data_IF_181627723706
#
_entry.id   IF_181627723706
#
_cell.length_a   1.000
_cell.length_b   1.000
_cell.length_c   1.000
_cell.angle_alpha   90.00
_cell.angle_beta   90.00
_cell.angle_gamma   90.00
#
_symmetry.space_group_name_H-M   'P 1'
#
loop_
_entity.id
_entity.type
_entity.pdbx_description
1 polymer ?
#
# COMPACT_ATOMS: atom_id res chain seq x y z
N UNK A 1 16.63 -4.20 -19.43
CA UNK A 1 15.92 -3.56 -18.57
C UNK A 1 17.04 -1.83 -18.65
N UNK A 2 15.75 -1.16 -18.33
CA UNK A 2 16.67 -0.11 -17.80
C UNK A 2 16.77 -0.07 -16.05
N UNK A 3 18.68 0.12 -16.09
CA UNK A 3 18.75 -0.11 -14.60
C UNK A 3 18.63 0.95 -13.52
N UNK A 4 17.25 0.53 -13.54
CA UNK A 4 16.73 1.84 -11.79
C UNK A 4 17.81 0.98 -10.68
N UNK A 5 17.73 2.34 -10.31
CA UNK A 5 18.61 1.79 -8.50
C UNK A 5 17.94 1.33 -7.73
N UNK A 6 18.37 0.22 -7.28
CA UNK A 6 17.08 -0.48 -6.10
C UNK A 6 17.27 0.75 -4.28
N UNK A 7 16.37 0.86 -3.62
CA UNK A 7 16.23 1.60 -2.89
C UNK A 7 16.24 1.08 -2.08
N UNK A 8 16.14 -0.80 -1.98
CA UNK A 8 16.19 -0.97 -0.12
C UNK A 8 15.86 -3.00 -0.85
N UNK A 9 16.45 -3.46 -0.03
CA UNK A 9 16.30 -4.96 -0.28
C UNK A 9 16.22 -5.15 1.14
N UNK A 10 15.16 -6.51 1.31
CA UNK A 10 15.51 -7.51 2.55
C UNK A 10 14.80 -8.60 2.19
N UNK A 11 14.89 -9.84 3.15
CA UNK A 11 14.58 -11.02 3.36
C UNK A 11 13.08 -11.42 3.45
N UNK A 12 12.45 -12.10 3.22
CA UNK A 12 10.89 -12.42 3.42
C UNK A 12 11.11 -13.20 4.30
N UNK A 13 10.23 -13.58 5.18
CA UNK A 13 10.62 -14.74 6.31
C UNK A 13 10.58 -16.40 5.87
N UNK A 14 10.35 -16.47 4.52
CA UNK A 14 11.07 -17.41 4.05
C UNK A 14 12.27 -17.50 3.37
N UNK A 15 13.28 -16.47 3.47
CA UNK A 15 14.59 -16.40 3.21
C UNK A 15 14.62 -15.96 2.10
N UNK A 16 13.66 -15.46 0.75
CA UNK A 16 13.30 -15.08 -0.31
C UNK A 16 13.68 -13.78 -0.52
N UNK A 17 14.74 -13.18 -0.82
CA UNK A 17 15.30 -12.01 -1.52
C UNK A 17 14.17 -10.65 -2.13
N UNK A 18 13.83 -10.10 -1.73
CA UNK A 18 13.37 -9.14 -2.56
C UNK A 18 14.24 -7.91 -2.96
N UNK A 19 13.79 -7.23 -3.68
CA UNK A 19 14.57 -5.70 -4.28
C UNK A 19 13.24 -4.67 -4.34
N UNK A 20 13.59 -3.21 -3.88
CA UNK A 20 12.69 -2.69 -4.15
C UNK A 20 13.20 -1.70 -4.90
N UNK A 21 12.41 -0.87 -5.44
CA UNK A 21 12.82 0.61 -5.93
C UNK A 21 11.74 1.12 -6.19
N UNK A 22 11.93 2.54 -6.72
CA UNK A 22 10.88 3.72 -6.83
C UNK A 22 10.15 3.37 -8.44
N UNK A 23 8.65 3.44 -8.13
CA UNK A 23 7.77 3.00 -9.06
C UNK A 23 8.02 3.92 -10.39
N UNK A 24 7.89 3.98 -11.98
CA UNK A 24 8.58 4.29 -12.75
C UNK A 24 7.45 4.12 -13.71
N UNK A 25 6.98 5.17 -14.73
CA UNK A 25 5.86 5.01 -16.12
C UNK A 25 6.24 3.64 -16.46
N UNK A 26 7.48 3.45 -16.90
CA UNK A 26 7.90 2.51 -17.74
C UNK A 26 6.98 0.98 -17.12
N UNK A 27 6.97 1.08 -15.67
CA UNK A 27 6.58 -0.65 -14.92
C UNK A 27 5.02 -0.63 -15.37
N UNK A 28 4.23 0.01 -15.86
CA UNK A 28 3.02 -0.34 -16.37
C UNK A 28 2.29 -1.54 -16.34
N UNK A 29 3.31 -2.46 -17.49
CA UNK A 29 3.12 -3.81 -17.23
C UNK A 29 3.39 -4.63 -16.44
N UNK A 30 4.41 -4.16 -15.04
CA UNK A 30 4.46 -4.82 -13.88
C UNK A 30 3.50 -4.97 -13.27
N UNK A 31 3.00 -3.74 -12.86
CA UNK A 31 1.39 -3.79 -12.31
C UNK A 31 0.37 -4.32 -12.98
N UNK A 32 0.39 -4.91 -14.17
CA UNK A 32 -0.48 -5.62 -14.93
C UNK A 32 -0.41 -6.52 -14.59
N UNK A 33 1.09 -7.34 -14.48
CA UNK A 33 1.42 -8.79 -14.23
C UNK A 33 0.87 -8.90 -12.67
N UNK A 34 0.93 -8.19 -11.71
CA UNK A 34 1.12 -7.93 -10.67
C UNK A 34 -0.52 -8.54 -9.94
N UNK A 35 -1.72 -7.55 -11.05
CA UNK A 35 -2.85 -7.31 -10.62
C UNK A 35 -3.19 -8.85 -11.02
N UNK A 36 -2.93 -9.39 -12.67
CA UNK A 36 -3.42 -10.58 -12.86
C UNK A 36 -3.06 -11.96 -11.96
N UNK A 37 -1.92 -11.75 -11.26
CA UNK A 37 -1.77 -12.59 -10.05
C UNK A 37 -2.41 -12.32 -8.71
N UNK A 38 -3.27 -11.40 -8.90
CA UNK A 38 -4.16 -11.27 -7.49
C UNK A 38 -5.55 -11.72 -7.68
N UNK A 39 -5.95 -12.76 -6.70
CA UNK A 39 -7.36 -13.04 -6.94
C UNK A 39 -8.57 -12.48 -7.01
N UNK A 40 -9.75 -12.40 -7.37
CA UNK A 40 -10.62 -11.66 -7.27
C UNK A 40 -10.89 -10.76 -5.68
N UNK A 41 -10.63 -12.13 -4.93
CA UNK A 41 -11.07 -11.04 -3.22
C UNK A 41 -10.19 -9.76 -2.80
N UNK A 42 -8.41 -10.26 -3.34
CA UNK A 42 -7.10 -9.40 -3.46
C UNK A 42 -7.48 -8.16 -3.92
N UNK A 43 -8.24 -8.22 -5.69
CA UNK A 43 -8.81 -7.19 -6.17
C UNK A 43 -9.75 -6.39 -5.71
N UNK A 44 -10.86 -6.52 -4.86
CA UNK A 44 -12.14 -6.84 -4.79
C UNK A 44 -11.76 -5.46 -3.20
N UNK A 45 -10.47 -6.10 -2.12
CA UNK A 45 -9.71 -5.43 -1.10
C UNK A 45 -9.53 -4.37 -1.62
N UNK A 46 -8.89 -4.43 -2.74
CA UNK A 46 -7.71 -2.92 -2.99
C UNK A 46 -8.24 -1.79 -3.39
N UNK A 47 -9.09 -2.51 -4.49
CA UNK A 47 -10.09 -1.26 -5.41
C UNK A 47 -11.49 -0.96 -5.11
N UNK A 48 -12.22 -1.74 -3.94
CA UNK A 48 -13.30 -1.41 -3.12
C UNK A 48 -14.39 -1.52 -4.60
N UNK A 49 -14.38 -2.56 -5.42
CA UNK A 49 -15.29 -2.65 -6.60
C UNK A 49 -14.42 -4.15 -6.67
N UNK A 50 -15.61 -4.78 -7.70
CA UNK A 50 -15.39 -6.25 -8.48
C UNK A 50 -14.93 -5.71 -10.03
N UNK A 51 -13.34 -6.19 -10.32
CA UNK A 51 -12.81 -5.75 -11.13
C UNK A 51 -12.25 -7.51 -11.94
N UNK A 52 -12.97 -7.82 -12.89
CA UNK A 52 -12.97 -9.09 -13.73
C UNK A 52 -11.96 -9.18 -14.76
N UNK A 53 -11.33 -7.95 -14.51
CA UNK A 53 -10.23 -8.03 -15.84
C UNK A 53 -9.64 -6.82 -15.27
N UNK A 54 -8.19 -6.95 -15.89
CA UNK A 54 -7.16 -5.42 -16.00
C UNK A 54 -8.25 -4.04 -16.61
N UNK A 55 -8.61 -3.38 -16.21
CA UNK A 55 -8.69 -2.46 -17.23
C UNK A 55 -7.36 -1.54 -17.66
N UNK A 56 -6.54 -1.71 -18.78
CA UNK A 56 -5.38 -1.30 -19.00
C UNK A 56 -4.99 -0.31 -18.88
N UNK A 57 -6.09 1.00 -19.57
CA UNK A 57 -6.31 2.17 -19.91
C UNK A 57 -6.63 2.78 -18.15
N UNK A 58 -7.14 2.33 -17.36
CA UNK A 58 -6.28 2.98 -16.20
C UNK A 58 -5.77 2.32 -15.34
N UNK A 59 -5.15 1.55 -15.79
CA UNK A 59 -3.94 0.96 -14.96
C UNK A 59 -2.80 2.22 -15.84
N UNK A 60 -2.70 2.61 -17.00
CA UNK A 60 -1.87 3.64 -17.65
C UNK A 60 -2.24 5.19 -16.90
N UNK A 61 -3.91 5.04 -16.94
CA UNK A 61 -4.32 6.41 -16.64
C UNK A 61 -3.59 6.80 -15.13
N UNK A 62 -3.67 5.84 -14.35
CA UNK A 62 -2.98 5.84 -13.06
C UNK A 62 -1.49 6.03 -12.76
N UNK A 63 -0.67 5.58 -13.72
CA UNK A 63 0.76 5.34 -13.59
C UNK A 63 1.11 6.71 -14.99
N UNK A 64 -0.05 6.71 -15.44
CA UNK A 64 -0.12 8.17 -16.24
C UNK A 64 0.43 9.42 -14.98
N UNK A 65 -0.61 9.41 -14.04
CA UNK A 65 -0.80 10.08 -13.04
C UNK A 65 0.23 10.27 -12.12
N UNK A 66 1.32 9.03 -12.11
CA UNK A 66 2.42 8.62 -10.99
C UNK A 66 3.62 9.27 -11.93
N UNK A 67 3.32 8.92 -13.24
CA UNK A 67 4.57 9.23 -14.54
C UNK A 67 5.05 10.66 -14.88
N UNK A 68 3.12 11.37 -15.29
CA UNK A 68 3.73 12.47 -15.63
C UNK A 68 3.07 14.27 -14.52
N UNK A 69 2.44 13.03 -13.78
CA UNK A 69 2.06 14.16 -13.13
C UNK A 69 3.20 14.58 -12.41
N UNK A 70 3.45 15.68 -11.77
CA UNK A 70 4.76 15.93 -11.54
C UNK A 70 5.27 14.69 -10.11
N UNK A 71 6.41 14.72 -9.91
CA UNK A 71 7.07 14.19 -9.35
C UNK A 71 6.16 14.66 -7.54
N UNK A 72 5.56 15.52 -7.43
CA UNK A 72 5.18 16.38 -6.52
C UNK A 72 3.31 15.21 -6.01
N UNK A 73 3.05 15.10 -6.93
CA UNK A 73 1.43 14.68 -7.30
C UNK A 73 1.11 12.99 -6.25
N UNK A 74 2.13 12.04 -7.17
CA UNK A 74 2.33 11.12 -6.66
C UNK A 74 3.47 10.33 -6.55
N UNK A 75 3.58 8.99 -5.32
CA UNK A 75 4.77 8.54 -5.36
C UNK A 75 4.13 6.77 -5.34
N UNK A 76 5.83 5.81 -5.78
CA UNK A 76 5.46 4.87 -5.58
C UNK A 76 6.14 4.04 -5.36
N UNK A 77 6.59 2.54 -5.06
CA UNK A 77 7.19 1.72 -4.91
C UNK A 77 6.88 0.25 -5.35
N UNK A 78 7.65 -0.51 -6.05
CA UNK A 78 7.66 -1.55 -6.43
C UNK A 78 8.66 -2.78 -6.25
N UNK A 79 7.82 -3.68 -5.90
CA UNK A 79 8.79 -4.91 -5.36
C UNK A 79 8.54 -5.99 -6.47
N UNK A 80 10.09 -6.25 -6.38
CA UNK A 80 10.73 -7.56 -7.39
C UNK A 80 11.32 -8.83 -6.53
N UNK A 81 11.14 -10.02 -7.01
CA UNK A 81 11.62 -11.16 -6.39
C UNK A 81 12.09 -11.99 -7.65
N UNK A 82 12.92 -13.09 -7.47
CA UNK A 82 14.21 -13.81 -8.42
C UNK A 82 13.14 -15.16 -8.28
N UNK A 83 12.52 -15.85 -9.26
CA UNK A 83 12.03 -17.77 -9.19
C UNK A 83 12.85 -17.90 -9.75
N UNK A 84 12.13 -19.09 -9.55
CA UNK A 84 13.03 -20.28 -10.67
C UNK A 84 12.72 -20.11 -12.04
N UNK A 85 11.57 -19.66 -12.38
CA UNK A 85 11.41 -19.84 -13.60
C UNK A 85 11.61 -18.44 -14.29
N UNK A 86 11.92 -17.08 -13.86
CA UNK A 86 12.08 -15.95 -14.09
C UNK A 86 13.10 -15.05 -13.34
N UNK A 87 13.92 -14.39 -13.43
CA UNK A 87 14.06 -13.34 -12.52
C UNK A 87 12.92 -12.09 -12.55
N UNK A 88 13.41 -11.19 -11.64
CA UNK A 88 12.95 -9.41 -11.35
C UNK A 88 11.07 -9.56 -11.81
N UNK A 89 10.58 -11.18 -11.09
CA UNK A 89 8.97 -11.28 -10.73
C UNK A 89 8.72 -9.84 -10.09
N UNK A 90 7.43 -9.02 -10.88
CA UNK A 90 6.71 -8.44 -9.70
C UNK A 90 5.87 -8.98 -8.46
N UNK A 91 6.00 -8.91 -7.27
CA UNK A 91 5.14 -9.47 -6.22
C UNK A 91 4.84 -8.27 -5.68
N UNK A 92 5.22 -7.35 -5.12
CA UNK A 92 4.00 -5.83 -4.94
C UNK A 92 4.10 -4.68 -5.38
N UNK A 93 3.09 -3.77 -4.94
CA UNK A 93 3.64 -2.13 -5.43
C UNK A 93 2.86 -1.92 -4.17
N UNK A 94 3.01 -0.19 -3.39
CA UNK A 94 2.78 0.90 -2.93
C UNK A 94 2.84 1.92 -3.12
N UNK A 95 1.75 2.91 -3.11
CA UNK A 95 1.69 3.96 -4.02
C UNK A 95 1.27 4.76 -2.75
N UNK A 96 1.36 6.33 -3.04
CA UNK A 96 0.36 7.37 -2.31
C UNK A 96 -0.46 8.22 -3.64
N UNK A 97 -1.01 9.21 -3.72
CA UNK A 97 -1.80 10.26 -4.28
C UNK A 97 -1.81 11.68 -3.57
N UNK A 98 -1.55 12.64 -3.89
CA UNK A 98 -1.34 13.74 -2.72
C UNK A 98 -3.02 14.53 -3.05
N UNK A 99 -3.40 14.42 -2.24
CA UNK A 99 -5.07 15.21 -1.95
C UNK A 99 -4.77 16.60 -1.87
N UNK A 100 -4.19 17.03 -0.98
CA UNK A 100 -3.20 18.40 -1.29
C UNK A 100 -1.92 18.57 -0.45
N UNK A 101 -1.70 19.46 0.15
CA UNK A 101 -0.17 19.83 0.52
C UNK A 101 0.05 18.81 1.98
N UNK A 102 -0.95 18.68 2.23
CA UNK A 102 -0.25 17.74 3.93
C UNK A 102 -1.35 16.37 3.95
N UNK A 103 -2.34 15.58 3.13
CA UNK A 103 -2.54 14.35 2.91
C UNK A 103 -2.16 14.04 1.60
N UNK A 104 -2.10 12.01 1.62
CA UNK A 104 -2.08 11.76 0.59
C UNK A 104 -3.41 10.11 0.44
N UNK A 105 -3.59 9.79 -0.48
CA UNK A 105 -4.20 8.71 -0.36
C UNK A 105 -3.24 7.11 -0.51
N UNK A 106 -3.33 6.39 0.08
CA UNK A 106 -2.43 5.53 0.15
C UNK A 106 -3.04 4.02 -0.34
N UNK A 107 -2.34 3.33 -0.90
CA UNK A 107 -2.74 1.90 -1.53
C UNK A 107 -1.17 1.20 -1.34
N UNK A 108 -1.87 -0.32 -0.91
CA UNK A 108 -0.65 -1.44 -1.02
C UNK A 108 -1.23 -2.47 -1.82
N UNK A 109 -0.41 -3.02 -2.81
CA UNK A 109 -0.80 -4.40 -3.11
C UNK A 109 0.40 -5.66 -3.06
N UNK A 110 -0.34 -6.61 -2.94
CA UNK A 110 0.78 -7.68 -2.76
C UNK A 110 0.16 -8.96 -3.30
N UNK A 111 0.76 -9.51 -3.95
CA UNK A 111 0.40 -11.26 -5.33
C UNK A 111 0.21 -12.00 -4.05
N UNK A 112 -1.14 -13.30 -4.09
CA UNK A 112 -1.58 -13.95 -3.12
C UNK A 112 -0.79 -14.48 -3.09
N UNK A 113 0.07 -15.29 -3.83
CA UNK A 113 1.32 -16.31 -3.46
C UNK A 113 2.10 -15.67 -2.67
N UNK A 114 2.83 -14.22 -2.68
CA UNK A 114 4.01 -13.86 -1.89
C UNK A 114 2.91 -13.26 -0.66
N UNK A 115 1.27 -12.97 -0.19
CA UNK A 115 1.35 -12.56 1.13
C UNK A 115 1.21 -13.71 2.35
N UNK A 116 1.32 -12.56 4.01
CA UNK A 116 2.00 -12.94 4.82
C UNK A 116 3.33 -13.12 5.09
N UNK A 117 4.24 -12.89 4.02
CA UNK A 117 5.63 -13.16 4.18
C UNK A 117 6.17 -11.30 4.43
N UNK A 118 5.80 -10.93 4.75
CA UNK A 118 5.90 -9.24 5.44
C UNK A 118 6.53 -8.36 4.51
N UNK A 119 6.42 -8.53 2.81
CA UNK A 119 6.45 -7.75 1.97
C UNK A 119 5.58 -6.28 2.14
N UNK A 120 4.24 -6.41 1.88
CA UNK A 120 3.39 -5.20 2.39
C UNK A 120 3.48 -4.99 3.64
N UNK A 121 4.14 -4.82 4.31
CA UNK A 121 4.27 -3.93 6.05
C UNK A 121 6.11 -3.08 5.68
N UNK A 122 7.17 -3.96 5.02
CA UNK A 122 7.90 -4.04 4.32
C UNK A 122 7.70 -2.10 3.22
N UNK A 123 6.84 -2.48 2.42
CA UNK A 123 6.57 -1.60 1.21
C UNK A 123 5.92 -0.44 2.05
N UNK A 124 5.05 -0.45 2.46
CA UNK A 124 4.11 0.43 3.27
C UNK A 124 5.26 0.78 4.61
N UNK A 125 5.82 0.72 5.50
CA UNK A 125 7.01 1.41 6.13
C UNK A 125 7.98 2.20 5.11
N UNK A 126 8.45 1.32 4.24
CA UNK A 126 9.09 2.38 3.52
C UNK A 126 8.38 3.73 2.78
N UNK A 127 7.03 3.79 2.26
CA UNK A 127 6.31 4.37 1.62
C UNK A 127 5.73 5.64 2.45
N UNK A 128 5.81 5.26 3.94
CA UNK A 128 5.00 6.26 5.24
C UNK A 128 6.40 6.93 5.33
N UNK A 129 7.45 6.69 5.28
CA UNK A 129 9.33 7.36 5.61
C UNK A 129 9.52 8.16 4.73
N UNK A 130 9.09 7.80 3.01
CA UNK A 130 9.18 9.15 2.27
C UNK A 130 7.62 9.38 1.69
N UNK A 131 6.80 9.49 2.37
CA UNK A 131 5.84 10.36 2.59
C UNK A 131 6.09 11.67 3.64
N UNK A 132 6.88 11.04 5.03
CA UNK A 132 7.72 11.99 5.92
C UNK A 132 8.30 12.78 5.38
N UNK A 133 9.25 12.25 4.88
CA UNK A 133 10.32 13.23 3.93
C UNK A 133 9.83 14.41 3.16
N UNK A 134 8.75 14.13 1.75
CA UNK A 134 7.97 15.07 1.16
C UNK A 134 7.28 15.75 1.73
N UNK A 135 7.35 16.01 3.31
CA UNK A 135 6.03 16.90 3.98
C UNK A 135 4.84 16.73 4.27
N UNK A 136 4.78 15.33 3.71
CA UNK A 136 3.54 15.09 3.91
C UNK A 136 2.77 14.56 5.57
N UNK A 137 1.77 15.30 6.38
CA UNK A 137 1.20 14.93 7.52
C UNK A 137 0.23 13.49 7.74
N UNK A 138 -0.33 13.31 6.43
CA UNK A 138 -1.24 12.61 6.86
C UNK A 138 -1.25 11.29 5.77
N UNK A 139 -1.46 9.99 5.53
CA UNK A 139 -1.86 9.35 4.99
C UNK A 139 -2.91 8.52 4.90
N UNK A 140 -3.81 8.42 3.76
CA UNK A 140 -5.08 7.87 4.27
C UNK A 140 -5.56 7.10 3.38
N UNK A 141 -5.82 5.60 4.15
CA UNK A 141 -6.33 4.54 3.58
C UNK A 141 -7.86 4.14 3.57
N UNK A 142 -8.18 3.48 2.71
CA UNK A 142 -9.65 2.61 2.73
C UNK A 142 -9.56 1.61 2.86
N UNK A 143 -10.11 0.98 4.22
CA UNK A 143 -9.93 -0.41 4.58
C UNK A 143 -11.27 -1.17 4.15
N UNK A 144 -11.48 -1.77 3.86
CA UNK A 144 -12.70 -3.13 4.64
C UNK A 144 -12.33 -3.77 5.55
N UNK A 145 -13.85 -3.63 6.93
CA UNK A 145 -13.51 -4.45 7.44
C UNK A 145 -13.29 -6.00 8.27
N UNK A 146 -13.24 -7.03 6.63
CA UNK A 146 -12.83 -7.76 6.09
C UNK A 146 -11.30 -8.62 5.85
N UNK A 147 -10.71 -7.60 5.83
CA UNK A 147 -9.55 -7.66 5.57
C UNK A 147 -8.81 -7.66 6.20
N UNK A 148 -8.44 -8.99 6.88
CA UNK A 148 -7.64 -9.26 8.06
C UNK A 148 -6.37 -8.88 7.83
N UNK A 149 -5.70 -8.85 6.56
CA UNK A 149 -4.46 -8.65 6.30
C UNK A 149 -3.47 -7.38 6.70
N UNK A 150 -4.28 -6.49 5.76
CA UNK A 150 -4.09 -4.96 5.92
C UNK A 150 -4.01 -4.84 7.59
N UNK A 151 -5.30 -4.93 8.26
CA UNK A 151 -5.28 -4.47 9.57
C UNK A 151 -4.26 -5.13 10.26
N UNK A 152 -3.50 -6.21 9.67
CA UNK A 152 -2.31 -6.58 10.61
C UNK A 152 -1.13 -5.96 10.37
N UNK A 153 -1.05 -5.41 8.44
CA UNK A 153 -0.30 -4.26 8.37
C UNK A 153 0.37 -3.22 9.05
N UNK A 154 -1.29 -2.41 9.40
CA UNK A 154 -1.65 -1.04 10.18
C UNK A 154 -1.18 -1.35 11.79
N UNK A 155 -1.50 -2.36 12.26
CA UNK A 155 -1.67 -2.55 13.56
C UNK A 155 0.31 -2.61 13.64
N UNK A 156 1.35 -3.10 13.03
CA UNK A 156 2.56 -3.07 13.06
C UNK A 156 3.37 -1.91 12.70
N UNK A 157 2.71 -0.85 12.01
CA UNK A 157 3.56 0.60 12.00
C UNK A 157 3.29 1.15 13.20
N UNK A 158 4.69 1.64 13.28
CA UNK A 158 4.66 2.61 14.45
C UNK A 158 4.81 4.12 14.54
N UNK A 159 3.26 4.31 13.87
CA UNK A 159 2.63 5.42 13.36
C UNK A 159 1.42 5.67 14.11
N UNK A 160 1.24 7.02 15.04
CA UNK A 160 -0.56 6.60 15.42
C UNK A 160 -1.52 6.72 14.38
N UNK A 161 -2.49 5.93 14.64
CA UNK A 161 -3.66 5.76 13.68
C UNK A 161 -4.73 6.49 13.85
N UNK A 162 -5.94 7.02 13.33
CA UNK A 162 -6.80 7.48 13.43
C UNK A 162 -8.11 6.37 12.84
N UNK A 163 -9.25 6.27 12.88
CA UNK A 163 -10.01 5.43 12.32
C UNK A 163 -11.58 5.65 12.57
N UNK A 164 -12.09 6.04 11.06
CA UNK A 164 -13.35 6.32 11.03
C UNK A 164 -14.48 5.19 10.51
N UNK A 165 -15.11 4.39 10.85
CA UNK A 165 -15.84 3.55 10.42
C UNK A 165 -17.37 4.00 9.37
N UNK A 166 -17.23 3.45 8.39
CA UNK A 166 -18.58 4.04 7.62
C UNK A 166 -19.05 2.39 7.03
N UNK A 167 -20.17 2.22 7.62
CA UNK A 167 -20.60 0.83 7.16
C UNK A 167 -19.62 -0.55 7.02
N UNK A 168 -19.21 -0.72 6.13
CA UNK A 168 -18.71 -1.97 5.58
C UNK A 168 -17.35 -1.84 5.88
N UNK A 169 -16.40 -0.33 5.48
CA UNK A 169 -15.27 -0.04 5.73
C UNK A 169 -14.89 0.60 6.75
N UNK A 170 -13.93 1.32 6.40
CA UNK A 170 -12.89 1.92 7.64
C UNK A 170 -11.61 2.66 6.43
N UNK A 171 -12.12 4.05 7.28
CA UNK A 171 -10.95 5.00 6.96
C UNK A 171 -9.86 5.28 7.72
N UNK A 172 -9.05 4.97 7.12
CA UNK A 172 -7.75 4.67 8.32
C UNK A 172 -6.72 6.47 8.02
N UNK A 173 -6.50 6.64 9.07
CA UNK A 173 -5.70 8.17 8.51
C UNK A 173 -4.39 7.40 9.82
N UNK A 174 -3.35 7.43 8.73
CA UNK A 174 -1.92 7.13 9.38
C UNK A 174 -0.72 8.44 9.82
N UNK A 175 -0.92 9.43 10.51
CA UNK A 175 -0.40 10.31 10.92
C UNK A 175 1.39 10.05 10.95
N UNK A 176 1.51 10.89 10.11
CA UNK A 176 3.14 10.62 9.57
C UNK A 176 4.04 11.81 9.76
N UNK A 177 3.59 13.30 10.46
CA UNK A 177 4.51 14.15 11.08
C UNK A 177 4.83 13.84 12.29
N UNK A 178 4.13 12.99 13.15
CA UNK A 178 3.95 12.91 14.72
C UNK A 178 4.65 11.70 14.89
N UNK A 179 5.98 11.40 14.17
CA UNK A 179 6.83 10.77 14.63
C UNK A 179 7.65 10.83 16.09
N UNK A 180 8.13 10.34 17.14
CA UNK A 180 8.72 10.78 18.21
C UNK A 180 8.28 11.09 19.29
N UNK A 181 6.96 10.89 19.70
CA UNK A 181 5.96 11.23 20.92
C UNK A 181 4.57 10.31 20.80
N UNK A 182 4.66 8.89 21.44
CA UNK A 182 3.77 8.12 21.71
C UNK A 182 3.72 8.50 23.14
N UNK A 183 2.73 9.41 23.72
CA UNK A 183 2.79 9.98 24.77
C UNK A 183 1.21 8.65 24.64
N UNK A 184 -0.08 7.99 25.37
CA UNK A 184 -0.36 7.47 25.95
C UNK A 184 -1.65 7.87 24.80
N UNK A 185 -2.54 7.98 23.52
CA UNK A 185 -3.38 7.95 23.00
C UNK A 185 -4.39 6.78 23.32
N UNK A 186 -4.66 6.67 24.26
CA UNK A 186 -6.04 5.85 25.09
C UNK A 186 -6.94 5.59 23.81
N UNK A 187 -6.97 4.17 23.26
CA UNK A 187 -7.81 3.71 22.55
C UNK A 187 -9.42 3.84 23.29
N UNK A 188 -9.98 4.99 23.12
CA UNK A 188 -11.46 4.38 23.87
C UNK A 188 -12.37 3.68 22.67
N UNK A 189 -12.14 2.62 23.42
CA UNK A 189 -13.38 0.95 23.21
C UNK A 189 -14.63 0.88 23.62
N UNK A 190 -15.27 2.23 23.01
CA UNK A 190 -16.70 1.78 23.45
C UNK A 190 -17.77 1.08 22.87
N UNK A 191 -18.09 -0.48 23.48
CA UNK A 191 -18.92 -0.69 22.72
C UNK A 191 -19.81 -0.25 22.83
N UNK A 192 -20.79 -0.04 21.66
CA UNK A 192 -22.35 0.46 21.70
C UNK A 192 -22.81 -0.78 22.36
N UNK A 193 -24.02 -0.14 22.74
CA UNK A 193 -24.92 -0.79 23.88
C UNK A 193 -25.87 -1.83 23.16
N UNK A 194 -26.22 -3.24 22.89
CA UNK A 194 -27.12 -3.85 22.10
C UNK A 194 -28.24 -3.57 22.62
N UNK A 195 -29.49 -2.73 21.77
CA UNK A 195 -30.66 -3.17 22.30
C UNK A 195 -30.93 -4.44 21.96
N UNK A 196 -31.38 -5.06 23.26
CA UNK A 196 -32.27 -6.25 23.21
C UNK A 196 -33.88 -5.89 23.55
N UNK A 197 -34.51 -5.77 22.21
CA UNK A 197 -36.03 -5.56 21.96
C UNK A 197 -36.51 -6.71 21.01
#
# INVERSE_FOLDING_TARGET
MPNYPTVYTFSTKGGQLVHVRSLQPIDAPYLVDLFENMGADSRYQRFLQTLDYVDIDRVWDTDELIAYGSASIARGLVAFCDTAERPDVPVAAARYVRMNDEEAEVGVSVRDDMQDKGIGSQLLGLLVEEAHDEGLSRLIAYVQNSNVAIWRILNRLNYPLSRHSDGGATEIVIHVGEGDGCEDAAIDYSPEPQLIG
#
